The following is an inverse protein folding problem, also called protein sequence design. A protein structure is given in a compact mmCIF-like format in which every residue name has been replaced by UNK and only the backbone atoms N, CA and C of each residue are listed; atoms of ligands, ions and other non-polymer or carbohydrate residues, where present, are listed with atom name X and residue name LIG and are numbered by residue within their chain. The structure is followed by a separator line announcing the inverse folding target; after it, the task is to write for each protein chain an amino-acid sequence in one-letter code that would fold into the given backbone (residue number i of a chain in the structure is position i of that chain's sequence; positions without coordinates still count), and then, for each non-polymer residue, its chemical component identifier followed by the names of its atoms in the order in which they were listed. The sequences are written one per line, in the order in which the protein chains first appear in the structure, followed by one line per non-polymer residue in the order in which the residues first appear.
data_IF_604480905738
#
_entry.id   IF_604480905738
#
_cell.length_a   1.000
_cell.length_b   1.000
_cell.length_c   1.000
_cell.angle_alpha   90.00
_cell.angle_beta   90.00
_cell.angle_gamma   90.00
#
_symmetry.space_group_name_H-M   'P 1'
#
loop_
_entity.id
_entity.type
_entity.pdbx_description
1 polymer ?
#
# COMPACT_ATOMS: atom_id res chain seq x y z
N UNK A 1 4.35 6.67 8.30
CA UNK A 1 3.10 6.59 7.64
C UNK A 1 2.61 5.32 7.60
N UNK A 2 1.38 5.39 8.26
CA UNK A 2 0.43 4.44 8.77
C UNK A 2 -0.84 4.56 7.17
N UNK A 3 -0.85 2.97 6.80
CA UNK A 3 -1.63 2.75 5.79
C UNK A 3 -2.53 1.68 5.91
N UNK A 4 -3.76 1.76 5.80
CA UNK A 4 -5.23 1.02 6.01
C UNK A 4 -5.85 0.81 4.78
N UNK A 5 -6.39 -0.61 4.47
CA UNK A 5 -7.06 -0.73 3.40
C UNK A 5 -8.59 -0.63 3.80
N UNK A 6 -9.40 -0.08 3.54
CA UNK A 6 -10.91 0.07 3.68
C UNK A 6 -11.40 -0.62 2.48
N UNK A 7 -11.32 -1.09 2.00
CA UNK A 7 -11.67 -1.54 0.60
C UNK A 7 -11.13 -1.60 -0.60
N UNK A 8 -10.84 -3.21 -1.06
CA UNK A 8 -10.64 -3.00 -2.41
C UNK A 8 -12.14 -3.96 -3.20
N UNK A 9 -12.42 -3.53 -4.64
CA UNK A 9 -13.26 -4.90 -4.98
C UNK A 9 -12.70 -4.67 -6.66
N UNK A 10 -13.03 -6.18 -7.17
CA UNK A 10 -12.88 -6.51 -8.22
C UNK A 10 -11.13 -6.00 -8.86
N UNK A 11 -9.78 -5.90 -8.18
CA UNK A 11 -8.71 -5.52 -8.03
C UNK A 11 -7.67 -6.63 -7.85
N UNK A 12 -6.90 -6.54 -8.89
CA UNK A 12 -5.63 -7.62 -8.92
C UNK A 12 -4.36 -6.41 -8.65
N UNK A 13 -3.18 -7.33 -8.21
CA UNK A 13 -1.99 -6.02 -7.68
C UNK A 13 -2.21 -5.19 -6.59
N UNK A 14 -1.51 -4.08 -6.87
CA UNK A 14 -2.17 -3.40 -5.73
C UNK A 14 -0.76 -3.72 -4.54
N UNK A 15 0.32 -4.42 -4.96
CA UNK A 15 0.96 -4.83 -4.15
C UNK A 15 1.95 -3.61 -3.42
N UNK A 16 2.37 -3.78 -2.33
CA UNK A 16 2.91 -2.96 -1.63
C UNK A 16 4.43 -3.53 -1.56
N UNK A 17 5.59 -2.54 -1.91
CA UNK A 17 6.78 -2.95 -1.83
C UNK A 17 7.36 -2.10 -0.76
N UNK A 18 8.29 -2.47 -0.62
CA UNK A 18 9.15 -1.83 0.76
C UNK A 18 10.64 -2.03 0.07
N UNK A 19 11.13 -1.09 0.60
CA UNK A 19 13.07 -0.93 0.59
C UNK A 19 13.45 -0.49 1.36
N UNK A 20 15.04 -0.35 1.55
CA UNK A 20 15.91 0.40 2.05
C UNK A 20 16.22 1.71 1.56
N UNK A 21 16.61 2.57 2.41
CA UNK A 21 17.25 3.54 1.60
C UNK A 21 18.38 3.76 0.39
N UNK A 22 18.97 3.20 0.39
CA UNK A 22 19.59 2.64 -0.84
C UNK A 22 18.76 2.10 -1.86
N UNK A 23 17.75 1.65 -2.21
CA UNK A 23 17.11 1.16 -2.93
C UNK A 23 16.93 -0.34 -2.65
N UNK A 24 17.62 -1.06 -1.80
CA UNK A 24 17.60 -2.40 -1.71
C UNK A 24 16.57 -2.88 -1.30
N UNK A 25 15.60 -3.92 -2.15
CA UNK A 25 14.76 -4.47 -1.74
C UNK A 25 14.47 -5.44 -0.34
N UNK A 26 13.47 -4.84 0.74
CA UNK A 26 13.01 -5.80 1.83
C UNK A 26 11.85 -6.49 1.54
N UNK A 27 11.22 -6.51 1.30
CA UNK A 27 9.91 -7.12 1.14
C UNK A 27 8.72 -6.78 0.17
N UNK A 28 7.60 -7.53 -0.24
CA UNK A 28 6.47 -6.99 -0.50
C UNK A 28 4.75 -7.90 0.01
N UNK A 29 3.98 -7.02 0.30
CA UNK A 29 2.77 -7.53 0.15
C UNK A 29 1.82 -7.04 -0.05
N UNK A 30 0.31 -7.66 0.00
CA UNK A 30 -0.43 -7.03 -0.32
C UNK A 30 -1.87 -6.86 0.93
N UNK A 31 -2.19 -5.47 0.78
CA UNK A 31 -3.01 -4.90 1.68
C UNK A 31 -4.37 -6.04 0.70
N UNK A 32 -5.24 -6.86 1.49
CA UNK A 32 -6.11 -7.66 0.86
C UNK A 32 -7.64 -7.83 1.31
N UNK A 33 -7.43 -7.83 2.41
CA UNK A 33 -8.72 -7.24 3.33
C UNK A 33 -9.21 -6.28 4.16
N UNK A 34 -9.98 -5.91 4.05
CA UNK A 34 -10.69 -4.55 4.98
C UNK A 34 -9.95 -4.24 6.37
N UNK A 35 -9.12 -3.42 6.60
CA UNK A 35 -8.56 -3.20 7.46
C UNK A 35 -7.38 -3.81 7.90
N UNK A 36 -6.53 -4.56 6.78
CA UNK A 36 -4.99 -4.97 6.52
C UNK A 36 -4.23 -3.87 6.59
N UNK A 37 -3.20 -3.28 7.34
CA UNK A 37 -2.82 -2.44 7.36
C UNK A 37 -1.38 -2.39 7.67
N UNK A 38 -0.61 -1.48 7.57
CA UNK A 38 1.12 -1.45 7.82
C UNK A 38 1.87 0.22 8.32
N UNK A 39 2.58 0.07 9.22
CA UNK A 39 3.43 0.85 10.00
C UNK A 39 4.36 1.08 9.44
N UNK A 40 5.25 1.95 8.94
CA UNK A 40 6.57 2.38 7.99
C UNK A 40 7.20 3.46 8.48
N UNK A 41 8.10 3.68 9.12
CA UNK A 41 9.41 5.02 9.16
C UNK A 41 9.61 5.44 8.13
N UNK A 42 8.87 6.46 7.42
CA UNK A 42 8.79 6.99 6.07
C UNK A 42 11.06 7.77 5.61
N UNK A 43 11.40 7.67 6.78
CA UNK A 43 12.78 8.44 6.69
C UNK A 43 14.10 7.52 6.44
N UNK A 44 13.48 6.08 6.48
CA UNK A 44 14.19 5.24 6.12
C UNK A 44 13.87 3.76 5.33
N UNK A 45 13.22 3.90 4.86
CA UNK A 45 12.14 2.67 4.04
C UNK A 45 11.30 3.50 3.08
N UNK A 46 11.93 3.13 1.91
CA UNK A 46 11.10 3.29 0.90
C UNK A 46 9.58 2.14 0.60
N UNK A 47 8.58 3.11 -0.26
CA UNK A 47 7.37 2.18 0.18
C UNK A 47 6.67 2.67 -1.02
N UNK A 48 6.09 1.83 -2.22
CA UNK A 48 5.21 2.00 -2.98
C UNK A 48 4.45 1.00 -3.04
N UNK A 49 3.33 1.01 -4.55
CA UNK A 49 2.01 0.32 -4.29
C UNK A 49 2.10 -0.13 -6.03
N UNK A 50 2.25 -1.41 -6.52
CA UNK A 50 2.18 -1.49 -7.71
C UNK A 50 0.94 -1.46 -8.40
N UNK A 51 0.67 -0.66 -9.37
CA UNK A 51 -0.75 -0.32 -10.19
C UNK A 51 -1.31 -1.42 -9.93
N UNK A 52 -2.87 -1.53 -10.14
CA UNK A 52 -3.67 -2.31 -10.21
C UNK A 52 -4.38 -2.35 -11.07
N UNK A 53 -5.06 -3.10 -11.78
CA UNK A 53 -5.94 -3.56 -12.56
C UNK A 53 -6.88 -4.28 -12.19
N UNK A 54 -8.54 -3.76 -13.37
CA UNK A 54 -9.51 -4.61 -12.93
C UNK A 54 -9.05 -6.32 -13.01
N UNK A 55 -10.06 -7.12 -12.09
CA UNK A 55 -10.17 -8.52 -12.80
C UNK A 55 -11.28 -8.92 -14.20
N UNK A 56 -12.47 -8.15 -14.02
CA UNK A 56 -13.05 -8.17 -14.57
C UNK A 56 -13.33 -6.67 -15.21
N UNK A 57 -12.93 -6.52 -16.42
CA UNK A 57 -12.53 -4.81 -17.07
C UNK A 57 -13.93 -4.24 -17.45
N UNK A 58 -15.37 -5.29 -17.34
CA UNK A 58 -16.38 -4.64 -17.59
C UNK A 58 -17.33 -4.53 -16.27
N UNK A 59 -16.20 -4.70 -15.13
CA UNK A 59 -17.38 -4.18 -13.70
C UNK A 59 -16.31 -3.63 -13.16
N UNK A 60 -16.83 -2.41 -12.93
CA UNK A 60 -16.17 -1.59 -11.45
C UNK A 60 -15.05 -1.96 -10.79
N UNK A 61 -14.23 -1.49 -10.61
CA UNK A 61 -12.81 -2.04 -9.70
C UNK A 61 -12.29 -0.47 -8.94
N UNK A 62 -11.88 -0.53 -7.86
CA UNK A 62 -11.43 0.34 -6.87
C UNK A 62 -10.62 -0.26 -5.41
N UNK A 63 -10.03 0.92 -5.04
CA UNK A 63 -9.36 0.23 -4.30
C UNK A 63 -8.84 1.81 -3.37
N UNK A 64 -9.56 1.40 -2.20
CA UNK A 64 -9.72 2.52 -1.08
C UNK A 64 -8.42 2.36 0.30
N UNK A 65 -8.14 3.60 0.47
CA UNK A 65 -7.15 3.28 1.89
C UNK A 65 -6.70 4.37 2.50
N UNK A 66 -6.90 4.16 3.76
CA UNK A 66 -6.70 5.32 4.91
C UNK A 66 -5.44 5.70 4.88
N UNK A 67 -4.80 7.02 5.02
CA UNK A 67 -3.23 7.04 4.82
C UNK A 67 -3.11 8.14 6.16
N UNK A 68 -2.18 8.18 6.77
CA UNK A 68 -1.75 8.66 8.09
C UNK A 68 -0.48 8.86 7.51
N UNK A 69 -0.16 10.43 7.86
CA UNK A 69 1.41 11.09 8.11
C UNK A 69 1.57 11.37 9.39
N UNK A 70 2.82 10.84 9.95
CA UNK A 70 3.18 11.93 11.15
C UNK A 70 3.80 12.33 11.17
N UNK A 71 4.00 13.72 11.61
CA UNK A 71 4.89 14.58 11.62
C UNK A 71 5.84 14.85 12.87
N UNK A 72 7.07 14.92 13.18
CA UNK A 72 8.17 14.99 13.94
C UNK A 72 7.23 16.38 14.84
N UNK A 73 7.00 16.87 15.85
CA UNK A 73 7.18 17.55 16.52
C UNK A 73 8.13 18.12 17.63
N UNK A 74 9.38 18.66 17.15
CA UNK A 74 10.29 19.31 18.09
C UNK A 74 10.23 20.43 18.97
#
# INVERSE_FOLDING_TARGET
VFVMLVERRNVREGITRIGAADGTPMGEFTLAQPGDAMLIDDHRIFHGVTEIHAVDPAQPAWRDALVITFVANN
#
